data_IF_140830894850
#
_entry.id   IF_140830894850
#
_cell.length_a   1.000
_cell.length_b   1.000
_cell.length_c   1.000
_cell.angle_alpha   90.00
_cell.angle_beta   90.00
_cell.angle_gamma   90.00
#
_symmetry.space_group_name_H-M   'P 1'
#
loop_
_entity.id
_entity.type
_entity.pdbx_description
1 polymer ?
#
# COMPACT_ATOMS: atom_id res chain seq x y z
N UNK A 1 -19.27 -14.26 18.63
CA UNK A 1 -18.12 -14.15 18.45
C UNK A 1 -17.61 -13.04 17.73
N UNK A 2 -16.54 -12.17 18.70
CA UNK A 2 -15.84 -10.85 18.45
C UNK A 2 -14.96 -11.10 17.21
N UNK A 3 -14.92 -10.43 15.93
CA UNK A 3 -14.14 -10.74 15.19
C UNK A 3 -12.28 -10.34 15.55
N UNK A 4 -11.57 -10.82 15.10
CA UNK A 4 -10.26 -10.22 15.90
C UNK A 4 -9.53 -8.87 15.23
N UNK A 5 -10.04 -8.59 14.23
CA UNK A 5 -9.87 -7.40 13.92
C UNK A 5 -10.12 -6.04 14.50
N UNK A 6 -11.98 -6.52 15.43
CA UNK A 6 -12.16 -6.05 16.02
C UNK A 6 -11.67 -5.33 17.78
N UNK A 7 -11.35 -6.69 18.09
CA UNK A 7 -10.64 -6.78 19.36
C UNK A 7 -8.96 -6.10 19.21
N UNK A 8 -8.15 -6.29 17.98
CA UNK A 8 -7.46 -5.53 17.87
C UNK A 8 -7.69 -3.82 17.59
N UNK A 9 -8.30 -3.00 17.20
CA UNK A 9 -9.18 -1.47 17.41
C UNK A 9 -9.03 -1.43 18.48
N UNK A 10 -9.67 -2.64 19.51
CA UNK A 10 -9.54 -2.29 20.91
C UNK A 10 -8.43 -2.17 21.56
N UNK A 11 -7.71 -2.96 21.29
CA UNK A 11 -6.18 -3.00 21.64
C UNK A 11 -5.10 -2.23 21.31
N UNK A 12 -5.51 -0.98 20.33
CA UNK A 12 -4.68 -0.50 19.45
C UNK A 12 -3.78 0.53 20.56
N UNK A 13 -4.63 1.23 21.22
CA UNK A 13 -2.82 1.84 22.46
C UNK A 13 -2.92 1.33 23.09
N UNK A 14 -2.87 0.13 23.19
CA UNK A 14 -1.86 -0.81 24.47
C UNK A 14 -0.32 -1.27 23.47
N UNK A 15 -0.99 -1.65 22.13
CA UNK A 15 -0.26 -1.88 21.09
C UNK A 15 0.66 -0.64 20.77
N UNK A 16 0.59 0.76 20.20
CA UNK A 16 1.07 1.53 20.20
C UNK A 16 2.03 2.07 21.56
N UNK A 17 1.77 1.79 22.80
CA UNK A 17 2.19 2.15 23.42
C UNK A 17 3.42 0.87 23.79
N UNK A 18 3.35 0.07 23.68
CA UNK A 18 4.54 -1.10 23.59
C UNK A 18 5.19 -0.81 22.39
N UNK A 19 5.08 -0.94 21.22
CA UNK A 19 5.61 -0.12 20.24
C UNK A 19 6.78 1.22 20.47
N UNK A 20 6.18 1.87 21.45
CA UNK A 20 6.69 3.08 21.53
C UNK A 20 7.65 2.91 22.28
N UNK A 21 7.97 2.51 23.48
CA UNK A 21 8.79 1.59 24.68
C UNK A 21 9.96 0.82 24.13
N UNK A 22 9.64 0.48 22.75
CA UNK A 22 10.40 -0.20 21.54
C UNK A 22 10.40 -1.90 22.21
N UNK A 23 9.75 -2.10 22.29
CA UNK A 23 9.14 -3.89 22.52
C UNK A 23 9.02 -4.01 20.77
N UNK A 24 9.56 -5.48 20.37
CA UNK A 24 9.35 -5.59 19.16
C UNK A 24 8.30 -6.08 18.94
N UNK A 25 7.86 -6.63 17.47
CA UNK A 25 6.87 -7.11 16.88
C UNK A 25 5.94 -8.34 17.44
N UNK A 26 7.19 -9.22 17.91
CA UNK A 26 6.86 -10.62 18.79
C UNK A 26 6.50 -10.51 19.68
N UNK A 27 7.13 -9.55 20.78
CA UNK A 27 6.71 -9.53 21.91
C UNK A 27 5.62 -9.07 22.32
N UNK A 28 5.07 -7.86 21.34
CA UNK A 28 3.77 -7.90 21.33
C UNK A 28 2.54 -8.35 21.34
N UNK A 29 3.20 -9.23 19.97
CA UNK A 29 2.19 -10.52 19.78
C UNK A 29 2.15 -11.26 20.29
N UNK A 30 3.05 -12.17 21.08
CA UNK A 30 2.91 -12.74 22.76
C UNK A 30 1.81 -11.88 23.64
N UNK A 31 2.25 -10.62 24.21
CA UNK A 31 1.58 -10.21 24.96
C UNK A 31 -0.37 -10.07 24.59
N UNK A 32 -0.36 -9.90 23.21
CA UNK A 32 -1.81 -9.72 22.52
C UNK A 32 -2.38 -11.47 22.61
N UNK A 33 -1.52 -12.60 22.46
CA UNK A 33 -2.40 -13.51 22.46
C UNK A 33 -2.39 -14.31 24.21
N UNK A 34 -1.59 -13.74 25.12
CA UNK A 34 -1.32 -14.09 26.80
C UNK A 34 -2.33 -13.37 27.44
N UNK A 35 -2.68 -11.84 27.28
CA UNK A 35 -3.06 -10.77 28.05
C UNK A 35 -4.60 -10.44 27.45
N UNK A 36 -4.71 -10.52 26.10
CA UNK A 36 -5.79 -10.11 25.04
C UNK A 36 -6.34 -10.83 24.53
N UNK A 37 -6.10 -12.35 24.59
CA UNK A 37 -7.36 -13.45 23.51
C UNK A 37 -6.75 -13.04 22.45
N UNK A 38 -5.63 -12.67 21.73
CA UNK A 38 -5.57 -12.27 19.98
C UNK A 38 -4.65 -13.07 20.05
N UNK A 39 -4.69 -14.18 19.60
CA UNK A 39 -3.81 -14.68 18.92
C UNK A 39 -3.44 -14.58 17.48
N UNK A 40 -2.64 -13.92 16.56
CA UNK A 40 -1.94 -13.57 15.08
C UNK A 40 -0.77 -13.98 14.85
N UNK A 41 -0.76 -14.51 13.66
CA UNK A 41 0.66 -14.04 12.80
C UNK A 41 0.76 -13.27 12.63
N UNK A 42 2.42 -13.17 12.66
CA UNK A 42 3.51 -11.98 12.74
C UNK A 42 2.70 -10.79 11.10
N UNK A 43 2.54 -11.88 10.39
CA UNK A 43 1.80 -11.17 8.81
C UNK A 43 0.38 -10.50 9.19
N UNK A 44 -0.51 -11.26 9.79
CA UNK A 44 -2.11 -10.78 10.08
C UNK A 44 -1.44 -9.22 11.42
N UNK A 45 -1.07 -9.16 12.22
CA UNK A 45 -0.37 -8.36 13.10
C UNK A 45 -0.11 -7.07 12.07
N UNK A 46 1.34 -7.09 11.00
CA UNK A 46 1.49 -6.06 9.96
C UNK A 46 0.64 -6.13 8.83
N UNK A 47 -0.23 -6.84 8.79
CA UNK A 47 -1.88 -6.03 8.10
C UNK A 47 -2.90 -5.28 8.67
N UNK A 48 -3.05 -6.31 10.23
CA UNK A 48 -3.93 -5.16 11.01
C UNK A 48 -3.29 -3.64 11.25
N UNK A 49 -1.74 -3.49 11.25
CA UNK A 49 -1.55 -2.21 11.69
C UNK A 49 -1.30 -1.21 10.46
N UNK A 50 -0.88 -1.91 9.19
CA UNK A 50 -1.48 -1.24 8.15
C UNK A 50 -2.90 -0.63 8.07
N UNK A 51 -3.81 -1.65 8.09
CA UNK A 51 -5.32 -1.50 7.70
C UNK A 51 -5.31 -0.14 8.92
N UNK A 52 -5.11 -0.66 10.23
CA UNK A 52 -5.92 0.54 11.21
C UNK A 52 -5.45 1.97 10.88
N UNK A 53 -4.39 2.25 10.68
CA UNK A 53 -3.26 3.65 10.35
C UNK A 53 -4.07 3.62 8.82
N UNK A 54 -4.26 3.21 7.96
CA UNK A 54 -4.61 3.84 6.70
C UNK A 54 -6.15 4.47 6.95
N UNK A 55 -7.09 3.64 7.83
CA UNK A 55 -8.33 3.70 8.30
C UNK A 55 -8.31 4.96 9.13
N UNK A 56 -7.51 4.98 10.07
CA UNK A 56 -6.93 6.45 11.03
C UNK A 56 -6.83 7.83 10.31
N UNK A 57 -5.80 7.82 9.46
CA UNK A 57 -5.87 8.68 8.33
C UNK A 57 -7.06 8.88 7.19
N UNK A 58 -7.50 8.06 7.12
CA UNK A 58 -8.40 8.45 5.90
C UNK A 58 -9.72 8.75 6.65
N UNK A 59 -10.27 8.64 7.92
CA UNK A 59 -11.30 9.59 8.84
C UNK A 59 -10.79 10.99 9.46
N UNK A 60 -9.43 11.24 9.52
CA UNK A 60 -8.83 12.57 9.20
C UNK A 60 -9.23 13.48 8.29
N UNK A 61 -8.82 13.03 7.15
CA UNK A 61 -9.24 13.35 5.31
C UNK A 61 -11.10 13.90 5.38
N UNK A 62 -11.54 12.73 5.71
CA UNK A 62 -13.19 13.20 5.51
C UNK A 62 -13.56 14.62 6.81
N UNK A 63 -13.00 14.07 7.68
CA UNK A 63 -13.26 15.00 8.76
C UNK A 63 -12.79 16.66 8.10
N UNK A 64 -11.88 16.89 7.70
CA UNK A 64 -11.32 18.18 7.14
C UNK A 64 -12.68 18.61 5.64
N UNK A 65 -13.25 17.96 5.07
CA UNK A 65 -14.13 18.12 3.89
C UNK A 65 -15.21 18.16 4.61
N UNK A 66 -16.14 17.71 5.66
CA UNK A 66 -17.08 18.33 6.52
C UNK A 66 -17.40 19.42 6.66
N UNK A 67 -16.10 20.30 6.47
CA UNK A 67 -16.76 21.98 6.90
C UNK A 67 -16.38 22.82 5.90
N UNK A 68 -15.90 22.59 4.79
CA UNK A 68 -16.30 22.85 3.68
C UNK A 68 -18.11 22.58 3.20
N UNK A 69 -18.86 23.32 3.81
CA UNK A 69 -20.35 23.38 2.95
C UNK A 69 -20.41 24.48 1.79
N UNK A 70 -20.83 23.72 0.53
CA UNK A 70 -22.14 24.82 -0.01
C UNK A 70 -21.19 24.61 -2.06
N UNK A 71 -22.19 23.80 -2.67
CA UNK A 71 -22.53 24.27 -4.19
C UNK A 71 -21.22 23.61 -5.24
N UNK A 72 -21.54 22.38 -5.77
CA UNK A 72 -23.06 22.31 -6.90
C UNK A 72 -23.23 21.01 -7.03
N UNK A 73 -24.31 20.90 -7.06
CA UNK A 73 -25.19 19.60 -7.87
C UNK A 73 -24.39 19.05 -9.11
N UNK A 74 -24.26 17.94 -9.61
CA UNK A 74 -25.58 16.94 -10.35
C UNK A 74 -24.99 15.91 -10.78
N UNK A 75 -26.26 15.03 -11.05
CA UNK A 75 -26.35 13.93 -11.27
C UNK A 75 -25.94 13.44 -12.78
N UNK A 76 -25.30 12.27 -12.80
CA UNK A 76 -25.72 11.28 -14.14
C UNK A 76 -25.38 9.79 -13.99
N UNK A 77 -25.49 8.85 -13.12
CA UNK A 77 -26.16 7.61 -14.22
C UNK A 77 -26.28 7.68 -14.95
N UNK A 78 -25.20 6.47 -15.88
CA UNK A 78 -26.12 5.71 -16.23
C UNK A 78 -25.10 4.82 -16.94
N UNK A 79 -24.97 3.78 -16.95
CA UNK A 79 -24.69 2.64 -18.10
C UNK A 79 -25.25 2.57 -19.41
N UNK A 80 -25.17 2.37 -20.12
CA UNK A 80 -25.06 2.11 -21.81
C UNK A 80 -23.83 1.03 -22.57
N UNK A 81 -23.82 -0.04 -22.92
CA UNK A 81 -22.96 -0.91 -23.54
C UNK A 81 -23.52 -0.71 -25.10
N UNK A 82 -22.59 -0.25 -26.14
CA UNK A 82 -22.94 -0.71 -27.68
C UNK A 82 -21.25 -1.09 -27.90
N UNK A 83 -20.86 -2.49 -28.59
CA UNK A 83 -19.90 -2.17 -30.19
C UNK A 83 -20.62 -1.70 -31.16
N UNK A 84 -19.01 -1.14 -31.53
CA UNK A 84 -18.78 -1.71 -32.76
C UNK A 84 -17.13 -0.61 -33.53
N UNK A 85 -16.48 -1.27 -34.01
CA UNK A 85 -15.57 -1.56 -34.82
C UNK A 85 -14.01 -0.49 -35.11
N UNK A 86 -13.13 -0.96 -35.90
CA UNK A 86 -11.85 -0.84 -35.79
C UNK A 86 -12.07 -0.07 -37.31
N UNK A 87 -11.48 1.04 -37.40
CA UNK A 87 -9.80 0.93 -38.61
C UNK A 87 -9.54 2.47 -38.50
N UNK A 88 -7.80 2.16 -38.49
CA UNK A 88 -6.65 2.76 -39.13
C UNK A 88 -6.67 4.29 -39.13
N UNK A 89 -5.81 5.09 -39.02
CA UNK A 89 -4.50 5.34 -39.49
C UNK A 89 -3.35 6.94 -38.61
N UNK A 90 -2.05 5.59 -38.79
CA UNK A 90 -1.13 6.65 -38.56
C UNK A 90 -0.62 7.65 -39.38
N UNK A 91 0.69 8.32 -39.32
CA UNK A 91 1.47 8.80 -38.01
C UNK A 91 1.75 10.34 -38.73
N UNK A 92 2.48 11.03 -37.79
CA UNK A 92 3.17 12.21 -38.03
C UNK A 92 4.52 12.18 -36.86
N UNK A 93 5.42 11.94 -37.23
CA UNK A 93 6.71 12.21 -36.61
C UNK A 93 7.00 13.82 -36.40
N UNK A 94 7.93 14.43 -34.70
CA UNK A 94 8.87 14.15 -34.62
C UNK A 94 9.23 15.03 -32.99
N UNK A 95 9.91 14.52 -32.12
CA UNK A 95 11.61 15.05 -31.90
C UNK A 95 11.46 15.09 -30.29
N UNK A 96 12.06 13.94 -29.76
CA UNK A 96 12.89 13.83 -28.67
C UNK A 96 11.87 14.42 -27.21
N UNK A 97 11.59 13.78 -25.90
CA UNK A 97 12.58 12.40 -25.71
C UNK A 97 12.51 12.16 -24.36
N UNK A 98 11.85 11.58 -23.47
CA UNK A 98 11.81 10.74 -21.90
C UNK A 98 10.58 9.84 -21.80
N UNK A 99 10.95 8.43 -22.62
CA UNK A 99 10.66 7.51 -22.52
C UNK A 99 10.53 7.09 -21.11
N UNK A 100 9.47 7.34 -20.31
CA UNK A 100 9.56 6.44 -19.08
C UNK A 100 9.26 5.08 -19.09
N UNK A 101 10.33 4.40 -19.02
CA UNK A 101 10.08 3.00 -19.19
C UNK A 101 10.14 2.72 -17.68
N UNK A 102 8.52 2.09 -17.60
CA UNK A 102 7.70 1.66 -16.57
C UNK A 102 8.50 0.33 -16.17
N UNK A 103 9.98 0.36 -16.23
CA UNK A 103 10.57 -1.33 -15.68
C UNK A 103 10.11 -1.40 -14.35
N UNK A 104 9.16 -2.62 -14.16
CA UNK A 104 8.87 -3.40 -13.04
C UNK A 104 9.93 -3.29 -12.22
N UNK A 105 9.45 -3.48 -10.81
CA UNK A 105 10.35 -3.57 -9.68
C UNK A 105 11.29 -5.21 -10.15
N UNK A 106 10.66 -6.12 -10.48
CA UNK A 106 11.62 -7.07 -11.22
C UNK A 106 12.94 -6.57 -11.80
N UNK A 107 12.39 -6.29 -12.80
CA UNK A 107 13.65 -6.18 -13.86
C UNK A 107 14.54 -4.92 -13.19
N UNK A 108 14.36 -4.02 -12.07
CA UNK A 108 15.08 -3.45 -11.65
C UNK A 108 15.89 -4.35 -10.76
N UNK A 109 15.54 -5.16 -10.24
CA UNK A 109 16.22 -5.96 -9.57
C UNK A 109 17.51 -7.07 -9.79
N UNK A 110 17.02 -7.30 -11.25
CA UNK A 110 17.67 -8.27 -11.73
C UNK A 110 19.03 -7.43 -12.78
N UNK A 111 18.75 -6.23 -13.00
CA UNK A 111 19.99 -5.04 -13.19
C UNK A 111 20.66 -5.21 -12.36
N UNK A 112 20.38 -4.83 -11.18
CA UNK A 112 20.86 -4.71 -9.76
C UNK A 112 22.31 -5.83 -9.76
N UNK A 113 21.51 -7.52 -9.76
CA UNK A 113 22.53 -8.50 -9.60
C UNK A 113 23.61 -8.36 -10.69
N UNK A 114 23.02 -7.94 -12.14
CA UNK A 114 23.89 -8.32 -12.56
C UNK A 114 24.79 -7.54 -12.77
N UNK A 115 24.73 -6.37 -12.63
CA UNK A 115 25.45 -5.09 -11.94
C UNK A 115 27.01 -5.35 -11.09
N UNK A 116 26.14 -6.05 -9.58
CA UNK A 116 27.19 -6.71 -8.76
C UNK A 116 28.23 -8.11 -9.06
N UNK A 117 27.92 -9.00 -10.79
CA UNK A 117 28.52 -9.77 -10.98
C UNK A 117 29.44 -9.58 -11.82
N UNK A 118 29.13 -8.26 -12.63
CA UNK A 118 30.25 -7.54 -13.50
C UNK A 118 31.35 -6.59 -13.04
N UNK A 119 31.31 -6.18 -11.61
CA UNK A 119 32.02 -5.74 -10.86
C UNK A 119 33.12 -6.58 -10.70
N UNK A 120 33.19 -8.15 -10.28
CA UNK A 120 33.77 -8.72 -9.62
C UNK A 120 34.58 -9.95 -10.35
N UNK A 121 34.86 -9.43 -11.87
CA UNK A 121 36.11 -9.35 -12.14
C UNK A 121 37.33 -9.16 -12.24
N UNK A 122 38.22 -9.94 -11.62
CA UNK A 122 40.00 -9.47 -11.15
C UNK A 122 40.51 -9.14 -12.47
N UNK A 123 40.64 -8.16 -12.74
CA UNK A 123 41.56 -7.91 -13.82
C UNK A 123 43.01 -8.75 -13.68
N UNK A 124 43.42 -10.28 -14.40
CA UNK A 124 44.23 -10.58 -14.38
C UNK A 124 45.23 -10.21 -15.53
N UNK A 125 46.03 -9.25 -15.20
CA UNK A 125 47.85 -8.73 -15.36
C UNK A 125 48.45 -10.16 -15.51
#
# INVERSE_FOLDING_TARGET
>A
MRKKFGIFKEKYPHIISMLEKGYPYTDVILDLKDNHQLDLSFNTFRSYLYRYRKELNSVMNTSEKLTATHTYSDDHLKNVDTSHKEDSLQPTLTKVGRTQENMSFRDRGQLFIARLMSESEPNVD
#
